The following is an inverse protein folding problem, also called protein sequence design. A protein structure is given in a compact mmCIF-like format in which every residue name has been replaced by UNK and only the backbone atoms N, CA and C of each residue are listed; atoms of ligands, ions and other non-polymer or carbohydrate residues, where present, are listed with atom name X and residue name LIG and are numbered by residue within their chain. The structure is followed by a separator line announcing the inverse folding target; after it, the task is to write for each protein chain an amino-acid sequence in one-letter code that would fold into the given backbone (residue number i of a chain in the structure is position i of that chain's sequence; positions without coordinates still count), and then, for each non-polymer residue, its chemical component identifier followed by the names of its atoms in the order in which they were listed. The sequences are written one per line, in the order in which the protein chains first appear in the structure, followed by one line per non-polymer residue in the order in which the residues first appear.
data_IF_517042594115
#
_entry.id   IF_517042594115
#
_cell.length_a   1.000
_cell.length_b   1.000
_cell.length_c   1.000
_cell.angle_alpha   90.00
_cell.angle_beta   90.00
_cell.angle_gamma   90.00
#
_symmetry.space_group_name_H-M   'P 1'
#
loop_
_entity.id
_entity.type
_entity.pdbx_description
1 polymer ?
#
# COMPACT_ATOMS: atom_id res chain seq x y z
N UNK A 1 -56.98 -48.12 -8.04
CA UNK A 1 -58.12 -46.84 -7.49
C UNK A 1 -57.25 -45.72 -7.12
N UNK A 2 -57.14 -44.33 -6.99
CA UNK A 2 -56.71 -43.12 -6.24
C UNK A 2 -55.49 -42.79 -7.14
N UNK A 3 -55.64 -42.54 -8.52
CA UNK A 3 -54.87 -41.36 -9.38
C UNK A 3 -55.00 -39.80 -8.58
N UNK A 4 -54.39 -39.53 -7.72
CA UNK A 4 -53.74 -38.28 -7.48
C UNK A 4 -53.72 -37.15 -8.60
N UNK A 5 -55.02 -36.40 -8.85
CA UNK A 5 -54.92 -35.13 -9.82
C UNK A 5 -54.51 -34.23 -8.73
N UNK A 6 -52.91 -33.86 -9.02
CA UNK A 6 -52.63 -32.95 -8.63
C UNK A 6 -53.22 -31.85 -9.99
N UNK A 7 -53.53 -30.61 -9.50
CA UNK A 7 -54.07 -29.47 -10.27
C UNK A 7 -52.98 -28.55 -10.28
N UNK A 8 -52.60 -28.78 -11.85
CA UNK A 8 -51.45 -28.10 -12.39
C UNK A 8 -52.00 -26.71 -12.39
N UNK A 9 -51.54 -26.09 -11.46
CA UNK A 9 -51.69 -24.18 -11.36
C UNK A 9 -50.58 -23.93 -12.13
N UNK A 10 -51.50 -23.47 -13.20
CA UNK A 10 -51.15 -22.75 -14.68
C UNK A 10 -50.77 -20.89 -13.80
N UNK A 11 -49.33 -21.06 -13.46
CA UNK A 11 -48.72 -19.59 -12.70
C UNK A 11 -48.77 -19.03 -14.42
N UNK A 12 -49.02 -17.86 -14.85
CA UNK A 12 -49.03 -17.38 -15.86
C UNK A 12 -47.55 -16.66 -15.20
N UNK A 13 -46.11 -16.26 -15.86
CA UNK A 13 -45.26 -15.51 -15.67
C UNK A 13 -45.98 -13.63 -15.79
N UNK A 14 -46.25 -13.02 -14.88
CA UNK A 14 -46.73 -11.60 -15.15
C UNK A 14 -44.89 -11.18 -15.46
N UNK A 15 -44.22 -11.38 -16.88
CA UNK A 15 -42.56 -10.33 -16.64
C UNK A 15 -43.70 -8.95 -17.32
N UNK A 16 -43.67 -8.37 -16.04
CA UNK A 16 -43.05 -7.00 -15.83
C UNK A 16 -41.70 -6.39 -16.10
N UNK A 17 -41.50 -5.59 -17.04
CA UNK A 17 -39.90 -4.79 -17.04
C UNK A 17 -39.47 -4.45 -16.02
N UNK A 18 -39.05 -4.90 -15.06
CA UNK A 18 -38.07 -4.02 -13.69
C UNK A 18 -37.49 -2.74 -14.48
N UNK A 19 -37.53 -1.63 -14.61
CA UNK A 19 -36.91 -0.76 -15.06
C UNK A 19 -35.29 -0.98 -14.04
N UNK A 20 -34.60 -1.28 -15.30
CA UNK A 20 -32.96 -1.63 -15.11
C UNK A 20 -32.86 -0.08 -14.14
N UNK A 21 -32.73 0.09 -13.11
CA UNK A 21 -31.93 0.77 -12.32
C UNK A 21 -30.67 0.78 -12.84
N UNK A 22 -30.21 1.39 -13.78
CA UNK A 22 -28.24 1.89 -13.94
C UNK A 22 -27.67 2.02 -13.01
N UNK A 23 -26.31 1.14 -12.78
CA UNK A 23 -25.70 1.23 -11.51
C UNK A 23 -25.09 1.99 -12.12
N UNK A 24 -25.18 3.43 -12.21
CA UNK A 24 -24.16 4.53 -12.17
C UNK A 24 -22.93 4.42 -10.41
N UNK A 25 -22.31 3.89 -10.31
CA UNK A 25 -21.27 3.89 -9.22
C UNK A 25 -20.71 2.58 -9.04
N UNK A 26 -19.35 2.74 -8.76
CA UNK A 26 -18.52 3.07 -7.39
C UNK A 26 -17.26 3.21 -8.64
N UNK A 27 -16.72 4.61 -9.36
CA UNK A 27 -14.68 3.99 -9.76
C UNK A 27 -14.52 5.77 -9.09
N UNK A 28 -14.83 6.09 -7.91
CA UNK A 28 -13.75 7.06 -7.36
C UNK A 28 -12.67 6.34 -7.34
N UNK A 29 -11.34 5.98 -7.97
CA UNK A 29 -10.71 6.17 -7.46
C UNK A 29 -9.91 6.98 -6.86
N UNK A 30 -9.98 6.83 -5.24
CA UNK A 30 -9.50 7.78 -4.64
C UNK A 30 -7.75 7.79 -5.03
N UNK A 31 -6.82 8.55 -5.98
CA UNK A 31 -5.93 8.49 -6.47
C UNK A 31 -4.85 8.54 -4.74
N UNK A 32 -4.60 7.33 -4.14
CA UNK A 32 -3.55 7.54 -2.93
C UNK A 32 -2.33 7.90 -3.10
N UNK A 33 -2.15 9.35 -2.87
CA UNK A 33 -0.90 9.90 -3.34
C UNK A 33 0.35 9.27 -2.17
N UNK A 34 1.41 8.28 -2.68
CA UNK A 34 2.18 7.78 -2.02
C UNK A 34 2.81 8.59 -1.49
N UNK A 35 2.55 8.54 0.32
CA UNK A 35 4.06 9.17 0.87
C UNK A 35 5.14 8.52 0.89
N UNK A 36 6.20 9.75 0.57
CA UNK A 36 7.36 9.16 0.05
C UNK A 36 7.99 8.67 1.83
N UNK A 37 7.88 7.22 1.47
CA UNK A 37 9.06 6.93 2.81
C UNK A 37 10.54 7.51 2.80
N UNK A 38 10.87 8.24 3.81
CA UNK A 38 11.92 8.65 4.04
C UNK A 38 12.71 8.58 5.34
N UNK A 39 13.93 8.53 5.37
CA UNK A 39 14.76 8.28 6.84
C UNK A 39 14.93 9.84 7.43
N UNK A 40 14.68 10.22 8.29
CA UNK A 40 15.18 11.92 9.16
C UNK A 40 16.52 11.70 8.91
N UNK A 41 17.15 12.36 8.97
CA UNK A 41 18.61 13.29 9.34
C UNK A 41 18.88 15.01 9.24
N UNK A 42 19.49 15.49 10.33
CA UNK A 42 19.22 17.03 10.09
C UNK A 42 18.41 17.83 9.80
N UNK A 43 17.08 17.54 9.58
CA UNK A 43 16.02 18.21 9.16
C UNK A 43 15.49 17.79 7.63
N UNK A 44 16.95 17.17 7.29
CA UNK A 44 16.42 16.66 6.06
C UNK A 44 15.21 15.00 6.20
N UNK A 45 14.56 14.76 4.60
CA UNK A 45 14.00 13.56 4.44
C UNK A 45 15.25 13.11 3.25
N UNK A 46 15.49 11.88 3.42
CA UNK A 46 16.32 11.26 2.81
C UNK A 46 15.87 9.77 2.42
N UNK A 47 15.50 9.56 1.12
CA UNK A 47 14.93 8.52 0.29
C UNK A 47 16.06 7.37 0.78
N UNK A 48 15.23 5.77 1.10
CA UNK A 48 15.44 5.04 0.81
C UNK A 48 16.30 3.85 -0.01
N UNK A 49 17.65 3.76 0.23
CA UNK A 49 18.13 3.33 -0.51
C UNK A 49 19.49 3.80 -0.53
N UNK A 50 19.11 5.68 -0.06
CA UNK A 50 20.71 6.33 -0.12
C UNK A 50 21.66 6.06 1.36
N UNK A 51 22.73 6.39 1.14
CA UNK A 51 23.68 5.73 2.47
C UNK A 51 24.28 7.26 2.67
N UNK A 52 24.52 7.50 3.95
CA UNK A 52 24.53 8.32 4.57
C UNK A 52 26.08 8.32 5.34
N UNK A 53 26.73 9.50 5.89
CA UNK A 53 27.31 9.08 6.93
C UNK A 53 26.87 10.31 8.35
N UNK A 54 26.19 9.35 8.67
CA UNK A 54 25.62 10.21 10.43
C UNK A 54 26.34 10.42 11.46
N UNK A 55 26.40 11.81 11.87
CA UNK A 55 27.04 12.60 13.07
C UNK A 55 26.21 12.12 14.96
N UNK A 56 26.79 10.94 14.86
CA UNK A 56 25.63 10.52 16.03
C UNK A 56 26.77 11.25 17.05
N UNK A 57 26.05 11.23 18.37
CA UNK A 57 26.87 11.60 19.61
C UNK A 57 27.83 10.74 20.13
N UNK A 58 27.61 9.31 19.94
CA UNK A 58 28.57 8.38 19.99
C UNK A 58 29.66 7.93 18.88
N UNK A 59 29.73 8.64 17.92
CA UNK A 59 30.35 8.66 16.73
C UNK A 59 29.69 8.67 15.34
N UNK A 60 30.69 9.18 14.16
CA UNK A 60 30.21 8.71 13.03
C UNK A 60 29.84 7.51 12.66
N UNK A 61 28.65 7.13 12.11
CA UNK A 61 28.36 5.86 11.49
C UNK A 61 27.83 5.85 9.71
N UNK A 62 28.57 5.14 9.19
CA UNK A 62 28.00 4.87 7.68
C UNK A 62 26.38 4.07 7.76
N UNK A 63 25.39 4.27 7.18
CA UNK A 63 24.06 3.84 7.44
C UNK A 63 23.58 4.11 6.12
N UNK A 64 23.25 3.10 5.66
CA UNK A 64 21.43 3.50 4.45
C UNK A 64 20.07 3.55 5.13
N UNK A 65 19.96 4.47 4.40
CA UNK A 65 18.17 4.38 4.72
C UNK A 65 17.27 3.26 4.03
N UNK A 66 16.87 1.90 5.07
CA UNK A 66 16.37 1.27 4.81
C UNK A 66 14.79 1.03 4.88
N UNK A 67 14.08 0.15 4.51
CA UNK A 67 13.41 -0.66 5.76
C UNK A 67 13.29 -1.26 6.78
N UNK A 68 12.96 -1.56 8.28
CA UNK A 68 12.44 -2.52 9.17
C UNK A 68 10.98 -2.52 9.27
N UNK A 69 10.57 -4.05 9.28
CA UNK A 69 9.15 -4.05 9.41
C UNK A 69 8.30 -2.99 9.08
N UNK A 70 8.42 -2.25 7.64
CA UNK A 70 7.54 -1.48 6.63
C UNK A 70 8.15 -0.53 7.52
N UNK A 71 8.29 0.18 8.03
CA UNK A 71 9.13 1.29 8.43
C UNK A 71 10.42 1.89 8.33
N UNK A 72 10.58 2.73 7.81
CA UNK A 72 11.82 3.66 7.26
C UNK A 72 12.63 3.65 8.73
N UNK A 73 14.01 3.07 8.71
CA UNK A 73 14.91 3.25 9.94
C UNK A 73 16.67 3.18 9.40
N UNK A 74 17.01 3.59 9.91
CA UNK A 74 18.89 3.97 9.23
C UNK A 74 19.05 2.12 9.39
N UNK A 75 19.98 1.85 8.75
CA UNK A 75 20.67 0.47 8.34
C UNK A 75 22.36 0.45 8.79
N UNK A 76 22.65 0.70 9.76
CA UNK A 76 24.05 0.84 10.17
C UNK A 76 25.05 -0.19 9.16
N UNK A 77 25.78 0.37 8.13
CA UNK A 77 27.08 -0.10 7.47
C UNK A 77 27.78 -0.67 8.05
N UNK A 78 28.71 0.42 8.69
CA UNK A 78 30.15 0.10 9.78
C UNK A 78 30.17 1.44 10.41
N UNK A 79 30.85 0.99 11.42
CA UNK A 79 31.27 2.33 12.40
C UNK A 79 32.47 2.73 11.40
N UNK A 80 32.53 4.37 11.90
CA UNK A 80 33.47 5.20 11.10
C UNK A 80 32.50 6.03 9.77
N UNK A 81 32.97 6.83 8.96
CA UNK A 81 32.68 7.26 7.55
C UNK A 81 34.27 7.01 7.04
N UNK A 82 34.02 6.83 5.42
CA UNK A 82 34.92 6.67 4.76
C UNK A 82 35.01 8.19 4.24
N UNK A 83 36.40 8.18 4.35
CA UNK A 83 37.49 9.34 4.02
C UNK A 83 36.98 9.91 2.65
N UNK A 84 37.32 10.75 2.44
CA UNK A 84 37.58 10.86 0.53
C UNK A 84 39.39 10.16 0.72
N UNK A 85 39.24 9.17 -0.22
CA UNK A 85 40.46 8.81 -0.68
C UNK A 85 40.32 9.51 -1.73
N UNK A 86 41.96 10.19 -2.14
CA UNK A 86 42.35 10.43 -3.15
C UNK A 86 42.67 8.99 -4.01
N UNK A 87 42.05 9.47 -5.16
CA UNK A 87 42.13 8.61 -6.22
C UNK A 87 43.82 8.48 -6.82
#
# INVERSE_FOLDING_TARGET
MKHLLVPTVLIAPMLAPLPALAQSGFEAEKAVRAIPCTCRFKGADIPVGQTMCLDLPNGPVLAQCDRVLNNTAWKTLQHGCPTPGLS
#
